data_IF_089368163922
#
_entry.id   IF_089368163922
#
_cell.length_a   1.000
_cell.length_b   1.000
_cell.length_c   1.000
_cell.angle_alpha   90.00
_cell.angle_beta   90.00
_cell.angle_gamma   90.00
#
_symmetry.space_group_name_H-M   'P 1'
#
loop_
_entity.id
_entity.type
_entity.pdbx_description
1 polymer ?
#
# COMPACT_ATOMS: atom_id res chain seq x y z
N UNK A 1 27.36 8.46 7.34
CA UNK A 1 26.79 7.31 6.78
C UNK A 1 25.77 7.84 5.02
N UNK A 2 26.39 7.33 4.28
CA UNK A 2 25.80 7.55 3.06
C UNK A 2 24.35 7.49 2.47
N UNK A 3 23.20 8.56 2.54
CA UNK A 3 21.75 8.46 2.42
C UNK A 3 21.18 7.49 1.33
N UNK A 4 20.93 6.64 1.72
CA UNK A 4 20.82 5.85 0.05
C UNK A 4 19.48 6.66 -0.56
N UNK A 5 19.40 7.02 -1.53
CA UNK A 5 18.38 7.12 -2.82
C UNK A 5 17.56 6.24 -3.46
N UNK A 6 16.35 5.99 -3.12
CA UNK A 6 15.32 5.02 -3.53
C UNK A 6 14.54 5.20 -4.94
N UNK A 7 14.77 4.11 -6.18
CA UNK A 7 14.16 4.84 -7.49
C UNK A 7 12.53 4.47 -6.89
N UNK A 8 11.05 5.21 -7.24
CA UNK A 8 10.27 4.72 -7.14
C UNK A 8 9.61 4.94 -8.69
N UNK A 9 8.53 3.93 -8.73
CA UNK A 9 7.41 3.74 -9.98
C UNK A 9 6.27 4.45 -9.30
N UNK A 10 5.68 5.63 -9.87
CA UNK A 10 4.30 5.71 -10.04
C UNK A 10 3.35 5.30 -10.98
N UNK A 11 2.64 4.06 -10.60
CA UNK A 11 1.49 3.53 -11.46
C UNK A 11 0.46 4.01 -11.23
N UNK A 12 -0.45 3.86 -12.42
CA UNK A 12 -1.76 4.50 -12.72
C UNK A 12 -2.78 3.39 -13.27
N UNK A 13 -3.99 3.21 -12.80
CA UNK A 13 -4.98 2.80 -13.87
C UNK A 13 -6.47 2.76 -13.89
N UNK A 14 -6.92 3.01 -15.04
CA UNK A 14 -8.34 3.69 -15.28
C UNK A 14 -9.38 2.46 -14.47
N UNK A 15 -9.90 3.30 -14.03
CA UNK A 15 -11.21 2.81 -12.98
C UNK A 15 -12.82 2.34 -13.86
N UNK A 16 -12.72 3.46 -14.97
CA UNK A 16 -14.12 3.29 -15.99
C UNK A 16 -14.38 2.17 -16.89
N UNK A 17 -13.11 0.86 -16.75
CA UNK A 17 -13.50 -0.19 -17.36
C UNK A 17 -13.81 -1.20 -16.62
N UNK A 18 -13.75 -2.51 -16.82
CA UNK A 18 -13.81 -3.36 -16.29
C UNK A 18 -13.12 -4.22 -14.84
N UNK A 19 -13.30 -3.87 -14.07
CA UNK A 19 -12.37 -3.97 -12.54
C UNK A 19 -12.31 -5.52 -12.46
N UNK A 20 -11.19 -5.84 -12.46
CA UNK A 20 -10.91 -7.31 -12.21
C UNK A 20 -12.01 -7.78 -10.76
N UNK A 21 -12.30 -9.09 -10.76
CA UNK A 21 -13.98 -9.69 -9.83
C UNK A 21 -13.18 -9.41 -8.30
N UNK A 22 -14.19 -9.24 -7.74
CA UNK A 22 -13.74 -9.59 -6.20
C UNK A 22 -13.70 -10.84 -6.00
N UNK A 23 -12.50 -11.66 -5.79
CA UNK A 23 -12.41 -13.11 -5.50
C UNK A 23 -13.07 -13.21 -3.89
N UNK A 24 -13.42 -14.65 -3.78
CA UNK A 24 -13.46 -14.75 -2.50
C UNK A 24 -11.99 -14.96 -1.53
N UNK A 25 -11.99 -14.62 -0.07
CA UNK A 25 -10.42 -14.99 0.55
C UNK A 25 -10.67 -16.30 0.65
N UNK A 26 -9.57 -17.22 1.16
CA UNK A 26 -9.29 -18.32 1.18
C UNK A 26 -9.65 -18.69 2.90
N UNK A 27 -10.07 -20.00 2.95
CA UNK A 27 -10.64 -20.13 4.14
C UNK A 27 -9.86 -20.13 5.52
N UNK A 28 -11.00 -19.41 6.19
CA UNK A 28 -10.37 -18.72 7.83
C UNK A 28 -10.08 -17.44 7.79
N UNK A 29 -9.90 -16.67 6.23
CA UNK A 29 -9.80 -15.27 6.03
C UNK A 29 -11.14 -14.15 6.27
N UNK A 30 -10.96 -13.21 6.75
CA UNK A 30 -12.49 -12.50 6.69
C UNK A 30 -11.65 -10.73 6.46
N UNK A 31 -12.87 -10.60 5.56
CA UNK A 31 -13.04 -9.40 5.54
C UNK A 31 -13.12 -8.24 6.60
N UNK A 32 -12.40 -6.87 6.75
CA UNK A 32 -12.47 -6.35 8.01
C UNK A 32 -12.56 -4.49 7.22
N UNK A 33 -13.84 -3.93 7.19
CA UNK A 33 -14.40 -2.81 6.24
C UNK A 33 -13.85 -1.73 7.64
N UNK A 34 -12.76 -0.60 7.06
CA UNK A 34 -12.38 0.58 7.90
C UNK A 34 -13.19 0.70 8.98
N UNK A 35 -13.23 0.95 9.90
CA UNK A 35 -13.67 1.43 11.36
C UNK A 35 -12.29 2.37 12.22
N UNK A 36 -13.42 3.38 12.68
CA UNK A 36 -12.17 4.38 13.40
C UNK A 36 -11.91 3.53 14.75
N UNK A 37 -12.61 2.94 15.03
CA UNK A 37 -12.19 1.85 16.29
C UNK A 37 -11.02 0.74 15.84
N UNK A 38 -10.28 0.28 14.97
CA UNK A 38 -9.63 -0.66 14.09
C UNK A 38 -8.41 0.23 13.95
N UNK A 39 -8.44 1.61 13.81
CA UNK A 39 -7.17 1.95 13.74
C UNK A 39 -6.35 1.74 14.14
N UNK A 40 -5.59 0.96 15.62
CA UNK A 40 -4.52 0.89 15.56
C UNK A 40 -4.28 -0.79 15.60
N UNK A 41 -5.46 -1.28 15.10
CA UNK A 41 -5.12 -2.85 14.32
C UNK A 41 -4.62 -2.61 13.21
N UNK A 42 -4.67 -1.69 12.14
CA UNK A 42 -4.82 -1.63 10.77
C UNK A 42 -3.00 -0.68 11.21
N UNK A 43 -2.45 -0.14 12.27
CA UNK A 43 -1.73 0.46 12.99
C UNK A 43 -0.65 -0.92 12.63
N UNK A 44 -1.06 -1.92 13.94
CA UNK A 44 -0.11 -2.73 14.45
C UNK A 44 0.06 -3.62 12.81
N UNK A 45 -1.02 -4.17 11.82
CA UNK A 45 -0.35 -5.09 11.03
C UNK A 45 0.29 -4.01 9.96
N UNK A 46 0.20 -2.70 9.92
CA UNK A 46 1.52 -2.01 8.69
C UNK A 46 3.06 -2.26 9.40
N UNK A 47 3.01 -1.87 10.75
CA UNK A 47 4.31 -2.44 11.43
C UNK A 47 4.68 -3.49 11.28
N UNK A 48 3.90 -5.02 11.52
CA UNK A 48 4.53 -6.19 11.30
C UNK A 48 4.55 -6.01 9.81
N UNK A 49 4.04 -5.93 8.79
CA UNK A 49 3.42 -6.04 7.48
C UNK A 49 5.39 -5.38 6.30
N UNK A 50 5.73 -4.50 7.31
CA UNK A 50 7.05 -3.41 6.69
C UNK A 50 7.74 -3.55 7.09
N UNK A 51 8.32 -3.46 8.59
CA UNK A 51 9.10 -3.75 9.58
C UNK A 51 10.77 -4.35 9.06
N UNK A 52 10.17 -5.08 7.95
CA UNK A 52 10.96 -5.96 7.28
C UNK A 52 11.15 -6.18 5.75
N UNK A 53 10.39 -4.66 5.25
CA UNK A 53 10.00 -4.87 3.46
C UNK A 53 11.24 -3.26 3.24
N UNK A 54 11.76 -3.44 1.95
CA UNK A 54 12.61 -2.61 1.69
C UNK A 54 11.53 -1.35 1.60
N UNK A 55 10.32 -1.16 1.27
CA UNK A 55 9.68 0.11 1.61
C UNK A 55 9.77 0.96 3.16
N UNK A 56 9.61 -0.59 3.69
CA UNK A 56 10.51 0.22 5.50
C UNK A 56 11.86 1.05 5.49
N UNK A 57 12.39 0.75 4.78
CA UNK A 57 13.92 1.13 4.84
C UNK A 57 13.75 2.41 3.99
N UNK A 58 12.77 2.80 2.91
CA UNK A 58 12.41 4.27 2.22
C UNK A 58 11.92 4.90 3.69
N UNK A 59 11.13 4.47 4.33
CA UNK A 59 9.84 4.99 5.04
C UNK A 59 10.15 4.81 6.89
N UNK A 60 10.86 5.81 7.44
CA UNK A 60 11.98 5.46 8.57
C UNK A 60 10.78 5.05 9.59
N UNK A 61 9.14 5.69 9.82
CA UNK A 61 8.26 5.71 10.59
C UNK A 61 7.26 4.02 10.15
N UNK A 62 7.69 4.07 8.85
CA UNK A 62 6.93 2.01 9.31
C UNK A 62 7.41 1.15 9.68
N UNK A 63 8.72 1.24 10.56
CA UNK A 63 10.12 0.46 11.01
C UNK A 63 9.43 -0.18 12.30
N UNK A 64 8.52 1.28 13.45
CA UNK A 64 8.04 1.60 14.57
C UNK A 64 6.95 1.41 14.57
N UNK A 65 5.85 0.81 16.06
CA UNK A 65 4.88 0.48 15.84
C UNK A 65 4.47 1.80 16.70
N UNK A 66 4.58 2.82 17.10
CA UNK A 66 4.28 3.92 17.34
C UNK A 66 3.88 5.05 16.12
N UNK A 67 5.53 4.81 15.25
CA UNK A 67 5.36 5.47 13.54
C UNK A 67 4.11 5.01 13.04
N UNK A 68 4.07 3.75 13.20
CA UNK A 68 2.78 3.39 12.38
C UNK A 68 1.08 3.56 12.97
N UNK A 69 1.35 3.86 14.42
CA UNK A 69 0.19 4.34 14.51
C UNK A 69 0.24 6.51 14.31
N UNK A 70 0.76 6.84 14.85
CA UNK A 70 0.75 8.46 14.30
C UNK A 70 0.62 8.31 12.92
N UNK A 71 0.93 7.40 12.07
CA UNK A 71 0.65 7.70 10.23
C UNK A 71 -0.32 7.60 10.31
N UNK A 72 -1.00 6.69 10.96
CA UNK A 72 -2.47 6.16 11.06
C UNK A 72 -3.44 7.25 10.90
N UNK A 73 -3.09 7.80 12.28
CA UNK A 73 -3.95 8.47 12.82
C UNK A 73 -4.40 9.78 12.01
N UNK A 74 -3.30 10.65 11.74
CA UNK A 74 -2.76 11.40 9.93
C UNK A 74 -3.29 10.95 8.76
N UNK A 75 -3.62 9.69 8.10
CA UNK A 75 -4.28 9.49 7.43
C UNK A 75 -5.40 9.83 7.67
N UNK A 76 -6.29 8.57 8.60
CA UNK A 76 -7.50 9.32 9.01
C UNK A 76 -8.40 10.52 9.40
N UNK A 77 -7.48 11.38 9.94
CA UNK A 77 -7.94 12.67 9.88
C UNK A 77 -7.68 13.57 8.73
N UNK A 78 -7.50 12.99 7.71
CA UNK A 78 -7.59 13.26 6.34
C UNK A 78 -9.09 13.70 5.53
N UNK A 79 -9.46 14.52 5.35
CA UNK A 79 -10.65 15.07 4.79
C UNK A 79 -10.60 14.27 3.47
N UNK A 80 -9.77 13.89 2.53
CA UNK A 80 -10.06 13.22 1.57
C UNK A 80 -10.06 11.49 1.69
N UNK A 81 -9.38 10.88 3.15
CA UNK A 81 -9.04 9.72 3.25
C UNK A 81 -10.05 8.85 2.94
N UNK A 82 -10.13 8.18 2.27
CA UNK A 82 -11.90 6.69 1.49
C UNK A 82 -11.71 5.84 2.69
N UNK A 83 -13.15 5.74 3.50
CA UNK A 83 -13.04 4.27 4.32
C UNK A 83 -13.37 3.07 3.66
N UNK A 84 -14.14 3.60 2.03
CA UNK A 84 -14.56 2.42 1.24
C UNK A 84 -13.79 1.43 0.34
N UNK A 85 -12.23 2.65 0.49
CA UNK A 85 -11.33 2.14 -0.15
C UNK A 85 -9.90 1.64 0.66
N UNK A 86 -10.11 1.55 1.49
CA UNK A 86 -9.23 1.32 3.42
C UNK A 86 -9.92 -0.18 3.99
N UNK A 87 -9.46 -0.96 4.11
CA UNK A 87 -9.30 -2.39 4.54
C UNK A 87 -8.45 -3.25 5.25
N UNK A 88 -9.14 -4.40 6.01
CA UNK A 88 -8.32 -5.24 6.22
C UNK A 88 -8.67 -6.69 6.22
N UNK A 89 -7.43 -7.73 6.65
CA UNK A 89 -8.18 -9.15 6.09
C UNK A 89 -7.54 -9.28 7.68
N UNK A 90 -8.27 -10.25 8.30
CA UNK A 90 -8.03 -10.86 9.42
C UNK A 90 -7.89 -12.47 8.95
N UNK A 91 -7.52 -13.38 9.98
CA UNK A 91 -7.25 -14.49 9.76
C UNK A 91 -7.53 -15.46 11.11
N UNK A 92 -9.14 -16.24 11.09
CA UNK A 92 -9.11 -17.13 12.22
C UNK A 92 -9.38 -18.33 11.67
N UNK A 93 -9.08 -19.46 11.54
CA UNK A 93 -9.23 -20.57 11.22
C UNK A 93 -10.59 -21.66 11.61
N UNK A 94 -10.31 -21.47 13.10
CA UNK A 94 -11.46 -22.02 14.10
C UNK A 94 -12.27 -20.70 14.79
N UNK A 95 -13.80 -20.85 15.26
CA UNK A 95 -14.28 -19.23 16.12
C UNK A 95 -13.21 -19.70 17.14
N UNK A 96 -12.64 -20.60 18.18
CA UNK A 96 -12.03 -20.59 19.01
C UNK A 96 -10.69 -19.88 19.21
N UNK A 97 -10.21 -20.12 18.02
CA UNK A 97 -8.62 -19.73 17.35
C UNK A 97 -9.00 -17.92 17.72
N UNK A 98 -8.09 -17.14 18.54
CA UNK A 98 -7.39 -15.86 18.56
C UNK A 98 -7.18 -15.79 16.71
N UNK A 99 -8.29 -14.53 16.68
CA UNK A 99 -8.49 -13.78 15.27
C UNK A 99 -6.46 -12.73 15.51
N UNK A 100 -5.85 -13.17 14.41
CA UNK A 100 -4.94 -12.21 13.64
C UNK A 100 -5.17 -11.39 12.64
N UNK A 101 -4.94 -10.17 12.71
CA UNK A 101 -4.96 -8.87 11.54
C UNK A 101 -3.70 -9.21 10.96
N UNK A 102 -4.06 -9.54 9.24
CA UNK A 102 -2.65 -10.03 8.83
C UNK A 102 -2.22 -9.41 7.11
N UNK A 103 -3.17 -8.50 7.27
CA UNK A 103 -3.20 -7.74 5.84
C UNK A 103 -3.89 -6.20 5.67
N UNK A 104 -3.71 -5.40 5.38
CA UNK A 104 -4.04 -3.70 5.44
C UNK A 104 -4.04 -3.25 4.43
N UNK A 105 -4.90 -1.85 4.03
CA UNK A 105 -4.53 -1.54 2.57
C UNK A 105 -5.68 -0.16 3.01
N UNK A 106 -4.70 1.10 2.84
CA UNK A 106 -5.87 2.46 2.60
C UNK A 106 -5.80 2.96 1.70
N UNK A 107 -6.93 3.99 1.25
CA UNK A 107 -7.30 5.01 0.60
C UNK A 107 -7.40 5.99 0.85
N UNK A 108 -7.13 7.02 -0.35
CA UNK A 108 -6.91 8.38 0.49
C UNK A 108 -7.20 9.34 -1.58
N UNK A 109 -8.17 10.19 -1.53
CA UNK A 109 -9.11 10.43 -2.64
C UNK A 109 -7.61 11.65 -3.03
N UNK A 110 -7.81 11.88 -4.30
CA UNK A 110 -6.93 13.20 -4.97
C UNK A 110 -7.61 14.00 -5.48
N UNK A 111 -7.85 15.94 -5.84
CA UNK A 111 -8.48 16.37 -6.53
C UNK A 111 -7.81 15.55 -8.11
N UNK A 112 -8.71 15.86 -8.94
CA UNK A 112 -8.28 15.28 -10.63
C UNK A 112 -8.96 14.02 -10.49
N UNK A 113 -10.27 13.31 -9.49
CA UNK A 113 -10.16 12.01 -9.86
C UNK A 113 -9.89 10.86 -9.20
N UNK A 114 -8.87 11.23 -8.81
CA UNK A 114 -7.89 9.94 -8.70
C UNK A 114 -7.96 9.31 -6.99
N UNK A 115 -8.22 8.13 -6.79
CA UNK A 115 -7.77 7.28 -6.08
C UNK A 115 -6.34 6.78 -5.36
N UNK A 116 -5.68 7.24 -4.66
CA UNK A 116 -4.53 6.69 -4.37
C UNK A 116 -4.32 5.70 -2.99
N UNK A 117 -3.92 4.84 -3.38
CA UNK A 117 -3.63 3.67 -2.39
C UNK A 117 -2.68 3.74 -1.95
N UNK A 118 -2.43 3.22 -0.55
CA UNK A 118 -0.91 3.53 0.38
C UNK A 118 -0.94 2.79 1.45
N UNK A 119 0.24 2.41 1.71
CA UNK A 119 0.63 1.26 2.65
C UNK A 119 -0.07 -0.09 2.90
N UNK A 120 0.12 -0.51 1.39
CA UNK A 120 -0.59 -1.94 1.10
C UNK A 120 0.23 -3.26 1.44
N UNK A 121 -0.11 -3.91 2.56
CA UNK A 121 1.17 -4.78 3.38
C UNK A 121 0.68 -5.72 3.81
N UNK A 122 0.79 -7.18 3.69
CA UNK A 122 0.52 -8.63 4.17
C UNK A 122 1.56 -9.07 5.13
N UNK A 123 1.53 -9.48 6.38
CA UNK A 123 2.82 -10.06 7.25
C UNK A 123 3.00 -11.00 6.51
N UNK A 124 4.36 -11.40 6.81
CA UNK A 124 5.07 -12.53 6.20
C UNK A 124 4.93 -13.57 6.14
N UNK A 125 4.19 -13.91 7.30
CA UNK A 125 3.87 -15.52 7.40
C UNK A 125 2.31 -15.92 6.46
N UNK A 126 1.33 -14.59 6.11
CA UNK A 126 0.84 -14.76 5.28
C UNK A 126 0.83 -14.91 4.03
N UNK A 127 2.17 -14.30 3.18
CA UNK A 127 2.54 -13.68 1.98
C UNK A 127 2.18 -15.20 1.36
N UNK A 128 2.28 -15.00 -0.13
CA UNK A 128 1.71 -15.82 -1.37
C UNK A 128 0.74 -16.62 -1.70
N UNK A 129 -0.72 -16.10 -0.58
CA UNK A 129 -2.03 -16.48 -0.41
C UNK A 129 -2.98 -15.80 -1.65
N UNK A 130 -2.41 -14.59 -2.29
CA UNK A 130 -3.23 -14.05 -3.39
C UNK A 130 -3.53 -13.16 -2.17
N UNK A 131 -3.53 -12.33 -0.78
CA UNK A 131 -4.24 -11.71 -0.35
C UNK A 131 -3.82 -10.07 -0.65
N UNK A 132 -2.59 -9.72 -1.22
CA UNK A 132 -2.57 -8.46 -1.03
C UNK A 132 -3.05 -8.26 -2.71
N UNK A 133 -3.36 -9.31 -3.87
CA UNK A 133 -4.02 -8.96 -4.97
C UNK A 133 -5.71 -8.79 -4.73
N UNK A 134 -6.20 -9.18 -3.08
CA UNK A 134 -7.54 -9.08 -3.00
C UNK A 134 -7.85 -8.03 -2.58
N UNK A 135 -6.59 -7.45 -1.63
CA UNK A 135 -6.99 -6.08 -1.08
C UNK A 135 -6.79 -5.05 -1.72
N UNK A 136 -6.16 -4.94 -3.00
CA UNK A 136 -6.18 -4.23 -4.05
C UNK A 136 -7.49 -4.01 -4.79
N UNK A 137 -7.91 -5.27 -5.22
CA UNK A 137 -9.68 -5.68 -5.76
C UNK A 137 -10.26 -4.85 -5.27
N UNK A 138 -10.10 -5.33 -3.57
CA UNK A 138 -11.49 -4.45 -2.55
C UNK A 138 -11.45 -2.77 -2.78
N UNK A 139 -9.90 -2.47 -2.95
CA UNK A 139 -9.17 -0.55 -3.00
C UNK A 139 -10.08 -0.03 -4.39
N UNK A 140 -9.53 -1.18 -5.13
CA UNK A 140 -9.93 -0.63 -6.76
C UNK A 140 -11.32 0.10 -6.60
N UNK A 141 -12.21 -1.41 -6.71
CA UNK A 141 -14.10 -0.65 -6.15
C UNK A 141 -14.24 -0.04 -5.66
N UNK A 142 -13.35 -0.02 -4.16
CA UNK A 142 -14.21 1.29 -3.35
C UNK A 142 -13.90 2.72 -3.98
N UNK A 143 -12.49 2.47 -4.56
CA UNK A 143 -12.21 3.85 -5.04
C UNK A 143 -13.64 3.92 -6.50
N UNK A 144 -13.61 3.15 -6.86
CA UNK A 144 -14.76 3.26 -8.44
C UNK A 144 -16.30 3.88 -7.49
N UNK A 145 -16.94 2.89 -6.29
CA UNK A 145 -17.95 3.26 -5.96
C UNK A 145 -17.70 4.70 -5.36
N UNK A 146 -16.85 5.55 -4.75
CA UNK A 146 -16.16 6.81 -4.84
C UNK A 146 -16.52 7.73 -5.91
N UNK A 147 -16.20 7.49 -6.77
CA UNK A 147 -16.53 8.01 -7.85
C UNK A 147 -15.23 8.41 -8.56
N UNK A 148 -13.89 8.06 -8.65
CA UNK A 148 -12.93 8.20 -8.65
C UNK A 148 -13.04 7.48 -10.47
N UNK A 149 -12.33 7.86 -11.49
CA UNK A 149 -11.79 7.64 -12.31
C UNK A 149 -10.29 7.08 -12.61
N UNK A 150 -9.71 7.24 -11.85
CA UNK A 150 -8.41 6.81 -11.78
C UNK A 150 -8.02 6.17 -10.78
N UNK A 151 -7.17 4.95 -10.11
CA UNK A 151 -6.16 4.40 -8.99
C UNK A 151 -4.59 4.68 -9.27
N UNK A 152 -4.18 5.27 -8.37
CA UNK A 152 -2.76 5.82 -8.41
C UNK A 152 -1.65 5.11 -6.97
N UNK A 153 -1.14 4.29 -7.26
CA UNK A 153 -0.18 3.72 -6.59
C UNK A 153 1.35 4.21 -6.45
N UNK A 154 2.57 3.85 -5.70
CA UNK A 154 4.01 4.35 -5.42
C UNK A 154 4.40 3.31 -5.11
N UNK A 155 5.35 2.47 -5.68
CA UNK A 155 6.01 1.31 -5.41
C UNK A 155 7.72 1.31 -5.56
N UNK A 156 8.42 1.61 -4.69
CA UNK A 156 10.18 1.18 -4.93
C UNK A 156 10.25 0.01 -6.35
N UNK A 157 11.51 0.47 -7.30
CA UNK A 157 11.35 -0.21 -8.66
C UNK A 157 12.34 -1.65 -8.42
N UNK A 158 12.89 -1.93 -7.55
CA UNK A 158 13.44 -2.85 -7.14
C UNK A 158 12.46 -3.82 -6.34
N UNK A 159 11.52 -3.60 -5.96
CA UNK A 159 10.56 -4.57 -5.34
C UNK A 159 9.86 -4.87 -6.50
N UNK A 160 9.96 -5.98 -7.60
CA UNK A 160 9.99 -6.82 -8.67
C UNK A 160 8.70 -7.55 -8.26
N UNK A 161 8.33 -8.27 -7.27
CA UNK A 161 6.88 -8.92 -6.81
C UNK A 161 6.30 -8.24 -6.90
N UNK A 162 6.04 -6.98 -6.04
CA UNK A 162 4.61 -5.86 -6.41
C UNK A 162 4.52 -5.49 -7.20
N UNK A 163 5.68 -4.69 -8.60
CA UNK A 163 5.39 -4.11 -9.59
C UNK A 163 4.58 -5.04 -10.38
N UNK A 164 5.22 -6.41 -10.11
CA UNK A 164 4.68 -7.16 -11.44
C UNK A 164 2.97 -7.68 -10.69
N UNK A 165 2.40 -7.59 -9.59
CA UNK A 165 1.47 -7.99 -9.19
C UNK A 165 0.73 -6.67 -9.72
N UNK A 166 1.11 -5.41 -10.08
CA UNK A 166 0.21 -4.28 -10.09
C UNK A 166 0.20 -4.07 -11.59
N UNK A 167 1.08 -4.51 -11.99
CA UNK A 167 1.34 -4.68 -14.05
C UNK A 167 -0.42 -5.91 -14.27
N UNK A 168 0.02 -7.08 -13.43
CA UNK A 168 -1.25 -8.39 -13.77
C UNK A 168 -2.46 -7.79 -13.32
N UNK A 169 -2.27 -6.42 -12.59
CA UNK A 169 -4.02 -6.11 -12.26
C UNK A 169 -4.10 -5.07 -13.17
N UNK A 170 -3.38 -4.54 -14.01
CA UNK A 170 -3.83 -3.29 -15.16
C UNK A 170 -3.01 -2.18 -14.57
N UNK A 171 -2.24 -2.16 -13.72
CA UNK A 171 -1.67 -0.60 -13.81
C UNK A 171 -0.42 -0.41 -14.57
N UNK A 172 0.04 0.91 -15.12
CA UNK A 172 0.91 1.05 -16.06
C UNK A 172 1.37 2.30 -15.43
N UNK A 173 2.95 2.48 -15.29
CA UNK A 173 4.26 3.09 -14.65
C UNK A 173 3.88 4.47 -15.30
N UNK A 174 3.20 5.51 -15.08
CA UNK A 174 3.41 6.77 -15.61
C UNK A 174 4.56 7.91 -15.14
N UNK A 175 5.41 7.87 -13.92
CA UNK A 175 6.45 8.81 -13.94
C UNK A 175 7.16 7.50 -13.30
N UNK A 176 8.38 8.18 -13.21
CA UNK A 176 9.78 7.77 -12.55
C UNK A 176 10.35 8.77 -11.11
N UNK A 177 10.46 8.28 -10.19
CA UNK A 177 10.60 9.40 -9.35
C UNK A 177 11.68 8.55 -7.99
N UNK A 178 12.59 10.22 -7.39
CA UNK A 178 13.82 9.81 -6.76
C UNK A 178 12.92 9.62 -5.44
N UNK A 179 13.23 8.75 -4.32
CA UNK A 179 12.81 9.38 -2.79
C UNK A 179 14.38 9.29 -2.09
N UNK A 180 14.14 10.01 -0.79
CA UNK A 180 15.41 9.50 0.04
C UNK A 180 15.09 8.92 1.64
N UNK A 181 15.93 7.62 1.52
CA UNK A 181 15.88 6.95 2.25
C UNK A 181 15.72 7.27 3.86
N UNK A 182 14.80 6.94 5.14
CA UNK A 182 14.50 7.73 6.03
C UNK A 182 13.65 8.38 5.89
N UNK A 183 13.44 9.31 5.41
CA UNK A 183 12.43 10.66 5.35
C UNK A 183 11.22 10.40 4.09
N UNK A 184 11.72 10.01 3.09
CA UNK A 184 11.12 9.77 1.92
C UNK A 184 10.84 10.92 1.11
N UNK A 185 11.44 11.85 1.41
CA UNK A 185 11.28 12.78 0.39
C UNK A 185 11.77 12.80 -0.84
N UNK A 186 11.24 13.53 -1.76
CA UNK A 186 11.33 13.80 -3.15
C UNK A 186 12.74 14.45 -3.67
N UNK A 187 13.61 13.39 -4.64
CA UNK A 187 14.46 13.92 -4.68
C UNK A 187 14.55 14.33 -6.19
N UNK A 188 15.11 15.61 -6.92
CA UNK A 188 15.29 15.87 -8.15
C UNK A 188 16.50 15.27 -8.73
N UNK A 189 16.72 14.77 -10.12
CA UNK A 189 18.00 14.70 -10.36
C UNK A 189 18.88 15.96 -10.35
N UNK A 190 18.48 16.54 -10.35
CA UNK A 190 19.55 18.14 -10.77
C UNK A 190 19.96 18.29 -9.47
N UNK A 191 19.93 17.69 -8.40
CA UNK A 191 20.16 17.57 -7.00
C UNK A 191 21.64 16.99 -6.17
N UNK A 192 22.08 15.84 -6.94
CA UNK A 192 22.82 15.33 -6.83
C UNK A 192 24.08 14.85 -8.02
N UNK A 193 25.03 15.30 -7.87
CA UNK A 193 26.29 15.00 -8.92
C UNK A 193 26.69 13.67 -8.77
N UNK A 194 26.34 12.25 -8.08
CA UNK A 194 26.67 11.02 -8.08
C UNK A 194 25.28 10.18 -8.63
N UNK A 195 25.36 9.71 -9.74
CA UNK A 195 24.60 8.70 -10.63
C UNK A 195 25.35 7.70 -10.59
N UNK A 196 24.93 6.65 -10.07
CA UNK A 196 25.62 5.28 -10.31
C UNK A 196 25.00 5.14 -11.51
N UNK A 197 25.82 4.66 -12.59
CA UNK A 197 25.51 4.46 -14.16
C UNK A 197 26.16 3.05 -14.18
N UNK A 198 24.78 2.08 -13.42
CA UNK A 198 25.16 0.94 -13.84
C UNK A 198 25.33 0.55 -14.99
N UNK A 199 26.04 -0.75 -15.85
CA UNK A 199 26.43 -1.13 -17.01
C UNK A 199 25.44 -1.46 -18.20
N UNK A 200 25.48 -0.48 -19.57
CA UNK A 200 24.95 -0.54 -20.39
C UNK A 200 24.62 -1.61 -20.99
#
# INVERSE_FOLDING_TARGET
MSERTYKRLRMQMLLSGQLPARGPLPAGYRWLPWRSLLMERHAQVKWRAFREDLDGQVFSCLSRADGCLSLMREIAAQRTFCPQASWMVAYQPEPDWPPADVGTIQGILRSGGTGAIQNIGVVPEHRGLGLGRALLVQALHGFAESGMATAALEVTAENAVAVGLYQDLGFRTTEVLYRRGGTGELVYPQDNFQFDTGPS
#
